data_IF_767916506396
#
_entry.id   IF_767916506396
#
_cell.length_a   1.000
_cell.length_b   1.000
_cell.length_c   1.000
_cell.angle_alpha   90.00
_cell.angle_beta   90.00
_cell.angle_gamma   90.00
#
_symmetry.space_group_name_H-M   'P 1'
#
loop_
_entity.id
_entity.type
_entity.pdbx_description
1 polymer ?
#
# COMPACT_ATOMS: atom_id res chain seq x y z
N UNK A 1 11.57 4.82 12.71
CA UNK A 1 10.39 4.23 13.26
C UNK A 1 8.57 5.04 13.45
N UNK A 2 8.13 3.94 12.95
CA UNK A 2 6.71 4.20 12.57
C UNK A 2 6.19 4.59 13.69
N UNK A 3 5.32 5.42 14.17
CA UNK A 3 4.23 5.95 15.02
C UNK A 3 2.84 4.71 15.30
N UNK A 4 2.97 3.86 16.21
CA UNK A 4 1.81 3.33 16.03
C UNK A 4 0.76 3.88 16.52
N UNK A 5 0.01 3.76 16.38
CA UNK A 5 -1.60 4.98 16.55
C UNK A 5 -3.05 3.45 16.33
N UNK A 6 -3.40 3.16 17.78
CA UNK A 6 -4.66 2.50 17.77
C UNK A 6 -5.85 3.42 17.66
N UNK A 7 -6.57 3.15 16.73
CA UNK A 7 -7.52 3.10 16.13
C UNK A 7 -8.83 2.28 16.38
N UNK A 8 -9.65 2.52 16.93
CA UNK A 8 -11.42 1.69 17.42
C UNK A 8 -12.34 2.27 16.73
N UNK A 9 -12.44 3.38 16.00
CA UNK A 9 -13.14 4.67 15.08
C UNK A 9 -13.10 4.05 13.84
N UNK A 10 -14.14 3.79 13.01
CA UNK A 10 -14.29 2.98 11.78
C UNK A 10 -14.06 4.35 10.73
N UNK A 11 -14.85 5.57 11.36
CA UNK A 11 -15.34 6.85 10.84
C UNK A 11 -13.89 7.71 11.04
N UNK A 12 -12.95 7.38 11.76
CA UNK A 12 -12.14 8.26 11.63
C UNK A 12 -11.10 8.47 10.30
N UNK A 13 -10.88 10.13 10.05
CA UNK A 13 -10.44 10.53 8.90
C UNK A 13 -9.15 9.88 8.74
N UNK A 14 -7.98 9.71 9.48
CA UNK A 14 -7.03 9.34 9.10
C UNK A 14 -6.84 7.69 8.35
N UNK A 15 -8.04 7.11 8.48
CA UNK A 15 -8.24 6.11 7.72
C UNK A 15 -8.62 5.99 6.56
N UNK A 16 -8.81 7.79 5.76
CA UNK A 16 -9.26 7.64 4.27
C UNK A 16 -9.14 6.94 3.26
N UNK A 17 -7.44 6.92 3.34
CA UNK A 17 -6.80 6.00 1.90
C UNK A 17 -7.02 4.62 2.34
N UNK A 18 -7.92 4.21 3.24
CA UNK A 18 -8.11 2.34 3.12
C UNK A 18 -9.67 2.19 3.28
N UNK A 19 -10.33 3.34 3.04
CA UNK A 19 -12.13 3.59 2.83
C UNK A 19 -12.38 2.80 1.12
N UNK A 20 -13.33 1.45 1.34
CA UNK A 20 -13.84 1.66 0.44
C UNK A 20 -13.39 0.78 -0.50
N UNK A 21 -12.63 -0.56 -0.10
CA UNK A 21 -11.13 -0.24 -1.25
C UNK A 21 -11.44 -1.62 -1.96
N UNK A 22 -13.16 -1.96 -1.80
CA UNK A 22 -14.01 -2.65 -2.30
C UNK A 22 -14.21 -2.20 -3.66
N UNK A 23 -14.93 -1.05 -3.91
CA UNK A 23 -15.09 -0.21 -4.83
C UNK A 23 -14.19 0.24 -5.78
N UNK A 24 -14.01 -0.53 -7.15
CA UNK A 24 -12.79 -0.54 -7.79
C UNK A 24 -12.47 1.21 -8.54
N UNK A 25 -14.11 1.26 -8.77
CA UNK A 25 -14.70 2.77 -9.45
C UNK A 25 -13.93 4.30 -8.34
N UNK A 26 -14.22 3.83 -6.66
CA UNK A 26 -13.91 4.77 -6.23
C UNK A 26 -12.03 4.68 -5.25
N UNK A 27 -11.97 3.80 -5.66
CA UNK A 27 -10.15 3.13 -5.48
C UNK A 27 -9.50 3.89 -6.56
N UNK A 28 -9.48 3.78 -7.74
CA UNK A 28 -9.34 3.99 -9.03
C UNK A 28 -9.24 5.94 -8.95
N UNK A 29 -10.33 6.57 -8.90
CA UNK A 29 -10.26 8.03 -8.68
C UNK A 29 -9.64 8.31 -7.37
N UNK A 30 -9.58 7.60 -6.40
CA UNK A 30 -8.83 8.14 -4.94
C UNK A 30 -7.21 8.28 -5.21
N UNK A 31 -7.02 7.13 -6.26
CA UNK A 31 -5.11 6.75 -6.12
C UNK A 31 -5.05 7.18 -7.13
N UNK A 32 -5.85 7.96 -8.40
CA UNK A 32 -4.93 8.71 -9.37
C UNK A 32 -5.36 10.58 -8.80
N UNK A 33 -6.54 10.68 -8.18
CA UNK A 33 -6.87 11.90 -7.75
C UNK A 33 -6.05 12.48 -6.75
N UNK A 34 -4.90 11.41 -5.48
CA UNK A 34 -4.13 11.31 -4.96
C UNK A 34 -2.77 11.44 -4.85
N UNK A 35 -2.35 10.84 -6.10
CA UNK A 35 -1.08 9.88 -6.68
C UNK A 35 -0.62 8.66 -5.61
N UNK A 36 -1.15 8.43 -5.03
CA UNK A 36 -0.89 7.15 -4.07
C UNK A 36 -1.63 5.33 -4.48
N UNK A 37 -0.72 4.97 -3.66
CA UNK A 37 -1.46 3.64 -4.45
C UNK A 37 -1.17 2.57 -2.86
N UNK A 38 -2.28 1.32 -2.75
CA UNK A 38 -2.59 0.51 -2.21
C UNK A 38 -1.64 -1.05 -2.18
N UNK A 39 -1.03 -0.99 -0.99
CA UNK A 39 0.06 -2.54 -1.14
C UNK A 39 -0.84 -3.55 0.10
N UNK A 40 -1.06 -4.38 -0.39
CA UNK A 40 -2.17 -4.97 -0.34
C UNK A 40 -1.06 -6.30 0.34
N UNK A 41 -1.43 -7.03 1.20
CA UNK A 41 -0.30 -8.14 1.93
C UNK A 41 1.10 -7.93 2.63
N UNK A 42 1.65 -8.57 3.38
CA UNK A 42 2.94 -8.63 4.01
C UNK A 42 4.22 -8.39 2.76
N UNK A 43 3.91 -9.10 2.57
CA UNK A 43 5.14 -9.61 0.96
C UNK A 43 5.06 -8.10 0.43
N UNK A 44 3.61 -7.86 0.09
CA UNK A 44 4.15 -6.18 -1.01
C UNK A 44 3.82 -5.20 -0.42
N UNK A 45 3.60 -5.10 0.95
CA UNK A 45 4.40 -3.71 1.46
C UNK A 45 5.46 -3.73 1.71
N UNK A 46 6.32 -4.71 2.28
CA UNK A 46 7.59 -5.18 1.91
C UNK A 46 7.96 -4.70 0.83
N UNK A 47 8.02 -5.14 -0.37
CA UNK A 47 8.43 -5.01 -1.71
C UNK A 47 8.35 -3.53 -1.99
N UNK A 48 7.07 -3.40 -1.54
CA UNK A 48 7.08 -1.14 -2.55
C UNK A 48 7.89 -0.27 -0.95
N UNK A 49 8.16 -0.92 0.18
CA UNK A 49 8.82 -0.15 1.15
C UNK A 49 10.30 -0.20 0.60
N UNK A 50 10.71 -1.61 0.35
CA UNK A 50 12.41 -1.55 -0.41
C UNK A 50 12.54 -1.00 -1.58
N UNK A 51 11.22 -1.02 -2.14
CA UNK A 51 11.46 -0.35 -3.79
C UNK A 51 11.91 1.13 -3.69
N UNK A 52 11.87 1.82 -2.56
CA UNK A 52 11.69 3.10 -2.33
C UNK A 52 10.55 3.91 -2.75
N UNK A 53 9.55 3.57 -2.28
CA UNK A 53 8.31 4.07 -2.34
C UNK A 53 7.63 4.73 -1.43
N UNK A 54 7.80 6.18 -1.44
CA UNK A 54 7.41 6.90 -0.02
C UNK A 54 6.30 6.21 0.93
N UNK A 55 6.10 5.98 2.03
CA UNK A 55 4.82 5.02 2.43
C UNK A 55 4.74 6.74 3.18
N UNK A 56 3.39 6.58 3.21
CA UNK A 56 2.08 7.79 3.70
C UNK A 56 1.73 6.90 5.37
N UNK A 57 1.26 5.66 5.44
CA UNK A 57 0.75 5.23 5.94
C UNK A 57 0.80 3.39 6.30
N UNK A 58 0.42 2.89 7.55
CA UNK A 58 0.37 1.17 6.96
C UNK A 58 -0.91 1.41 8.17
N UNK A 59 -1.80 0.16 7.88
CA UNK A 59 -3.09 -0.04 8.79
C UNK A 59 -2.74 -1.79 8.61
N UNK A 60 -3.11 -2.30 10.44
CA UNK A 60 -3.29 -3.53 10.29
C UNK A 60 -3.41 -4.03 11.59
N UNK A 61 -3.66 -5.22 11.45
CA UNK A 61 -3.61 -5.61 13.15
C UNK A 61 -2.48 -5.94 13.41
N UNK A 62 -2.58 -6.30 15.15
CA UNK A 62 -1.60 -6.56 16.09
C UNK A 62 -0.88 -7.43 15.74
N UNK A 63 -1.10 -8.85 14.98
CA UNK A 63 -0.79 -10.03 14.84
C UNK A 63 0.19 -9.98 13.59
N UNK A 64 0.18 -8.75 12.92
CA UNK A 64 1.37 -8.26 12.30
C UNK A 64 2.40 -7.53 11.83
N UNK A 65 2.45 -6.76 12.94
CA UNK A 65 3.29 -6.10 13.51
C UNK A 65 4.88 -6.71 13.59
N UNK A 66 4.69 -7.83 14.02
CA UNK A 66 5.64 -8.62 14.01
C UNK A 66 6.57 -8.97 12.86
N UNK A 67 5.71 -9.21 11.93
CA UNK A 67 6.00 -9.56 10.72
C UNK A 67 7.01 -8.74 9.99
N UNK A 68 6.60 -7.14 9.96
CA UNK A 68 6.93 -6.38 9.46
C UNK A 68 7.80 -5.09 10.23
N UNK A 69 8.19 -5.94 11.63
CA UNK A 69 9.38 -4.49 12.16
C UNK A 69 9.98 -4.15 11.83
N UNK A 70 10.72 -5.10 11.15
CA UNK A 70 12.12 -3.97 10.62
C UNK A 70 11.69 -2.61 9.23
N UNK A 71 10.69 -3.19 8.58
CA UNK A 71 10.24 -2.28 7.36
C UNK A 71 9.79 -1.14 8.49
N UNK A 72 8.78 -1.38 9.56
CA UNK A 72 7.93 -0.12 10.45
C UNK A 72 9.04 0.67 11.45
N UNK A 73 10.00 0.15 11.56
CA UNK A 73 11.62 0.77 12.31
C UNK A 73 12.25 1.39 11.13
N UNK A 74 12.32 1.10 9.53
CA UNK A 74 12.46 2.06 8.84
C UNK A 74 12.04 3.10 8.46
N UNK A 75 10.75 2.77 8.94
CA UNK A 75 9.86 4.36 8.25
C UNK A 75 9.20 5.00 9.20
N UNK A 76 8.66 6.60 9.01
CA UNK A 76 8.88 7.65 9.77
C UNK A 76 6.94 7.86 9.68
N UNK A 77 6.37 6.94 8.96
CA UNK A 77 4.68 6.75 8.94
C UNK A 77 4.11 6.55 9.68
N UNK A 78 3.09 7.17 10.41
CA UNK A 78 2.47 6.24 10.93
C UNK A 78 1.97 4.80 10.28
N UNK A 79 1.49 4.04 11.81
CA UNK A 79 1.40 2.66 11.40
C UNK A 79 -0.12 2.77 12.27
N UNK A 80 -1.72 2.60 11.80
CA UNK A 80 -2.50 2.56 12.29
C UNK A 80 -3.07 1.17 12.47
N UNK A 81 -2.74 0.36 14.01
CA UNK A 81 -3.33 -0.12 14.68
C UNK A 81 -4.56 -0.69 14.91
N UNK A 82 -5.43 -1.47 13.98
CA UNK A 82 -6.88 -1.66 13.99
C UNK A 82 -7.09 -3.14 14.34
N UNK A 83 -8.16 -3.44 15.05
CA UNK A 83 -9.17 -5.08 15.17
C UNK A 83 -9.15 -5.28 13.62
N UNK A 84 -9.05 -6.72 13.30
CA UNK A 84 -9.67 -7.30 12.04
C UNK A 84 -11.00 -6.96 11.37
N UNK A 85 -11.64 -6.56 12.59
CA UNK A 85 -12.76 -6.34 12.15
C UNK A 85 -13.32 -5.16 11.97
N UNK A 86 -12.65 -4.25 12.74
CA UNK A 86 -12.62 -3.01 11.92
C UNK A 86 -11.71 -2.47 10.58
N UNK A 87 -10.62 -3.16 10.48
CA UNK A 87 -9.97 -3.26 9.47
C UNK A 87 -10.88 -3.85 8.08
N UNK A 88 -11.57 -4.45 8.15
CA UNK A 88 -13.09 -5.37 7.41
C UNK A 88 -14.10 -4.03 6.92
N UNK A 89 -14.33 -3.80 7.85
CA UNK A 89 -15.46 -2.97 8.07
C UNK A 89 -14.91 -1.46 7.29
N UNK A 90 -13.52 -0.56 7.81
CA UNK A 90 -13.43 0.03 6.76
C UNK A 90 -13.16 -0.06 5.20
N UNK A 91 -11.94 -1.30 4.45
CA UNK A 91 -12.05 -1.84 3.53
C UNK A 91 -12.90 -1.79 3.13
N UNK A 92 -14.05 -2.44 3.51
CA UNK A 92 -14.93 -3.53 2.66
C UNK A 92 -14.54 -4.69 2.45
N UNK A 93 -13.67 -5.31 2.60
CA UNK A 93 -13.63 -6.73 2.09
C UNK A 93 -12.45 -7.01 4.00
N UNK A 94 -12.35 -9.00 3.62
CA UNK A 94 -11.72 -9.28 4.62
C UNK A 94 -10.34 -9.25 4.39
N UNK A 95 -9.69 -8.82 4.69
CA UNK A 95 -8.28 -8.55 4.94
C UNK A 95 -7.42 -9.88 4.93
N UNK A 96 -7.20 -10.51 4.25
CA UNK A 96 -6.17 -12.31 4.28
C UNK A 96 -5.48 -11.86 4.39
N UNK A 97 -4.65 -11.34 4.30
CA UNK A 97 -3.20 -10.89 3.95
C UNK A 97 -2.84 -10.11 5.34
N UNK A 98 -3.30 -9.44 5.78
CA UNK A 98 -3.00 -8.92 7.54
C UNK A 98 -2.74 -7.46 7.45
N UNK A 99 -2.02 -7.20 6.05
CA UNK A 99 -1.16 -5.69 6.40
C UNK A 99 -1.34 -4.93 4.71
N UNK A 100 -2.08 -3.86 5.47
CA UNK A 100 -2.04 -2.90 4.02
C UNK A 100 -1.05 -1.44 4.17
N UNK A 101 -0.85 -0.94 3.35
CA UNK A 101 0.18 0.12 3.60
C UNK A 101 -0.79 1.08 1.99
N UNK A 102 -0.13 2.00 2.37
CA UNK A 102 -0.87 3.36 1.25
C UNK A 102 0.36 4.43 1.18
N UNK A 103 1.34 3.95 -0.13
CA UNK A 103 2.64 4.77 -1.03
C UNK A 103 1.84 5.99 -1.54
N UNK A 104 2.83 6.71 -1.94
CA UNK A 104 2.49 7.53 -3.10
C UNK A 104 3.66 7.32 -3.81
N UNK A 105 3.15 7.45 -5.35
CA UNK A 105 3.57 7.02 -6.53
C UNK A 105 4.39 8.23 -6.70
N UNK A 106 5.94 7.73 -7.33
CA UNK A 106 6.71 8.57 -7.84
C UNK A 106 6.64 8.66 -9.12
N UNK A 107 7.27 10.07 -10.11
CA UNK A 107 7.10 10.58 -11.19
C UNK A 107 7.80 9.01 -12.02
N UNK A 108 7.45 8.55 -13.44
CA UNK A 108 7.56 7.87 -14.14
C UNK A 108 8.66 7.91 -15.29
N UNK A 109 9.85 7.41 -15.00
CA UNK A 109 10.71 7.87 -15.99
C UNK A 109 10.11 7.73 -17.35
N UNK A 110 10.44 8.91 -18.49
CA UNK A 110 10.25 8.76 -19.87
C UNK A 110 10.57 7.66 -20.34
N UNK A 111 10.46 7.40 -21.85
CA UNK A 111 10.38 6.31 -22.54
C UNK A 111 11.92 6.48 -23.07
N UNK A 112 12.74 7.80 -23.57
CA UNK A 112 13.84 7.89 -23.62
C UNK A 112 14.33 7.72 -22.55
N UNK A 113 14.26 7.92 -21.37
CA UNK A 113 15.44 7.42 -19.76
C UNK A 113 15.18 5.73 -19.78
N UNK A 114 14.44 5.27 -20.06
CA UNK A 114 14.29 3.85 -19.65
C UNK A 114 14.82 2.87 -20.71
N UNK A 115 14.83 3.83 -22.36
CA UNK A 115 15.44 3.19 -23.28
C UNK A 115 17.00 3.41 -23.38
N UNK A 116 17.32 4.65 -22.77
CA UNK A 116 18.93 4.67 -22.57
C UNK A 116 19.94 3.87 -22.08
N UNK A 117 21.39 3.22 -22.90
CA UNK A 117 21.82 2.42 -22.85
C UNK A 117 21.36 1.02 -23.15
N UNK A 118 19.74 0.89 -23.72
CA UNK A 118 19.50 -0.60 -23.87
C UNK A 118 19.24 -1.02 -25.22
N UNK A 119 20.05 -2.41 -25.08
CA UNK A 119 20.24 -3.65 -25.98
C UNK A 119 18.74 -3.93 -26.51
N UNK A 120 17.88 -4.98 -25.77
CA UNK A 120 17.06 -5.52 -25.52
C UNK A 120 15.82 -4.98 -25.06
N UNK A 121 14.70 -4.82 -25.47
CA UNK A 121 13.65 -3.80 -25.08
C UNK A 121 12.06 -5.23 -24.55
N UNK A 122 11.82 -5.51 -23.48
CA UNK A 122 10.40 -6.08 -23.86
C UNK A 122 9.27 -5.50 -23.61
N UNK A 123 8.44 -5.52 -23.91
CA UNK A 123 7.18 -4.95 -24.28
C UNK A 123 6.01 -5.95 -23.76
N UNK A 124 5.54 -5.76 -22.19
CA UNK A 124 4.42 -6.86 -21.92
C UNK A 124 3.23 -5.73 -21.94
N UNK A 125 2.19 -6.66 -22.55
CA UNK A 125 0.74 -6.19 -23.10
C UNK A 125 -0.23 -7.20 -21.87
N UNK A 126 -1.08 -6.75 -21.53
CA UNK A 126 -2.49 -7.69 -20.79
C UNK A 126 -1.52 -8.23 -19.90
N UNK A 127 -0.61 -8.43 -19.12
CA UNK A 127 0.08 -8.40 -17.92
C UNK A 127 -0.70 -8.57 -16.91
N UNK A 128 -1.62 -9.54 -16.17
CA UNK A 128 -2.56 -9.52 -15.32
C UNK A 128 -1.85 -9.89 -13.90
N UNK A 129 -1.33 -11.21 -13.60
CA UNK A 129 -0.72 -12.21 -13.10
C UNK A 129 0.84 -11.37 -12.91
N UNK A 130 1.79 -11.49 -11.67
CA UNK A 130 3.09 -11.12 -11.22
C UNK A 130 4.25 -12.73 -12.05
N UNK A 131 3.04 -13.89 -11.71
CA UNK A 131 4.13 -14.85 -12.24
C UNK A 131 4.13 -15.10 -13.64
N UNK A 132 3.15 -14.63 -14.34
CA UNK A 132 3.39 -14.05 -15.87
C UNK A 132 4.69 -13.71 -16.16
#
# INVERSE_FOLDING_TARGET
MATYVEIDDAADPRLADYRDLRDVQLRQSLEAEHGLFLAEGEKVVRRAAEAGFPVRSFLMAPRWLAGLADVLDGSEAPCFVVSEALAEQVTGFHVHRGALASLARTPLPTVEEVLDGARTVVVCEDIVDHTN
#
